data_IF_249685009325
#
_entry.id   IF_249685009325
#
_cell.length_a   1.000
_cell.length_b   1.000
_cell.length_c   1.000
_cell.angle_alpha   90.00
_cell.angle_beta   90.00
_cell.angle_gamma   90.00
#
_symmetry.space_group_name_H-M   'P 1'
#
loop_
_entity.id
_entity.type
_entity.pdbx_description
1 polymer ?
#
# COMPACT_ATOMS: atom_id res chain seq x y z
N UNK A 1 18.35 22.45 4.00
CA UNK A 1 17.29 22.23 4.67
C UNK A 1 16.60 20.99 4.62
N UNK A 2 16.49 20.20 5.50
CA UNK A 2 15.70 18.94 4.81
C UNK A 2 13.98 18.85 5.57
N UNK A 3 13.78 19.11 4.40
CA UNK A 3 12.09 18.87 4.36
C UNK A 3 11.85 17.94 5.43
N UNK A 4 10.36 18.04 6.31
CA UNK A 4 10.28 16.82 7.22
C UNK A 4 10.35 15.58 6.83
N UNK A 5 11.03 15.27 7.82
CA UNK A 5 10.94 13.40 6.82
C UNK A 5 9.48 12.70 7.00
N UNK A 6 8.70 13.18 7.52
CA UNK A 6 7.24 12.80 7.66
C UNK A 6 6.56 13.21 6.43
N UNK A 7 6.85 14.63 5.88
CA UNK A 7 6.39 15.14 4.41
C UNK A 7 6.88 13.79 3.35
N UNK A 8 8.54 13.87 3.75
CA UNK A 8 8.96 12.42 2.76
C UNK A 8 8.14 11.36 2.28
N UNK A 9 8.28 10.81 3.53
CA UNK A 9 7.19 9.38 3.65
C UNK A 9 6.26 8.95 3.23
N UNK A 10 5.43 10.33 3.14
CA UNK A 10 3.91 10.89 3.42
C UNK A 10 3.45 10.85 1.51
N UNK A 11 4.81 11.07 1.33
CA UNK A 11 4.68 10.93 -0.71
C UNK A 11 5.09 9.80 -1.25
N UNK A 12 6.01 9.06 -0.23
CA UNK A 12 6.63 8.15 -1.09
C UNK A 12 5.44 6.47 -0.59
N UNK A 13 4.60 6.97 0.57
CA UNK A 13 3.46 5.91 0.84
C UNK A 13 2.50 6.49 -0.74
N UNK A 14 2.17 7.34 -0.39
CA UNK A 14 1.38 7.67 -1.48
C UNK A 14 1.55 7.19 -2.89
N UNK A 15 2.75 7.16 -3.29
CA UNK A 15 3.07 6.62 -4.80
C UNK A 15 2.82 5.14 -5.02
N UNK A 16 3.37 4.33 -3.28
CA UNK A 16 3.25 2.99 -3.56
C UNK A 16 1.96 2.51 -3.35
N UNK A 17 1.20 3.21 -2.92
CA UNK A 17 -0.59 2.91 -2.81
C UNK A 17 -1.01 2.89 -3.92
N UNK A 18 -0.55 4.28 -4.74
CA UNK A 18 -1.09 4.43 -6.13
C UNK A 18 -0.97 3.10 -6.75
N UNK A 19 0.34 2.95 -7.04
CA UNK A 19 0.90 1.51 -7.82
C UNK A 19 0.33 0.24 -7.17
N UNK A 20 -0.09 0.38 -6.15
CA UNK A 20 -0.67 -1.37 -5.65
C UNK A 20 -1.94 -0.81 -5.86
N UNK A 21 -2.63 -0.06 -6.22
CA UNK A 21 -4.21 0.05 -6.50
C UNK A 21 -4.26 0.28 -8.05
N UNK A 22 -3.40 0.13 -9.11
CA UNK A 22 -2.89 0.04 -9.76
C UNK A 22 -3.32 -1.61 -10.70
N UNK A 23 -2.13 -2.02 -9.67
CA UNK A 23 -1.44 -3.07 -9.73
C UNK A 23 -2.47 -4.08 -9.36
N UNK A 24 -3.49 -3.98 -8.50
CA UNK A 24 -5.11 -5.11 -8.33
C UNK A 24 -5.95 -4.27 -8.76
N UNK A 25 -6.00 -3.37 -9.38
CA UNK A 25 -7.54 -3.11 -10.01
C UNK A 25 -8.35 -2.75 -9.25
N UNK A 26 -10.09 -3.01 -9.76
CA UNK A 26 -11.11 -2.99 -8.85
C UNK A 26 -10.96 -3.44 -7.65
N UNK A 27 -10.80 -4.55 -7.68
CA UNK A 27 -10.92 -5.78 -6.63
C UNK A 27 -10.41 -5.25 -5.32
N UNK A 28 -8.72 -4.64 -5.36
CA UNK A 28 -7.92 -4.31 -4.76
C UNK A 28 -8.26 -2.80 -4.11
N UNK A 29 -9.57 -1.77 -5.19
CA UNK A 29 -9.76 -0.42 -4.56
C UNK A 29 -11.04 -0.83 -3.91
N UNK A 30 -11.92 -1.05 -4.08
CA UNK A 30 -13.18 -2.10 -3.23
C UNK A 30 -12.96 -2.62 -1.90
N UNK A 31 -11.54 -3.26 -2.01
CA UNK A 31 -11.64 -4.17 -0.57
C UNK A 31 -10.36 -2.81 0.59
N UNK A 32 -9.88 -2.14 -0.12
CA UNK A 32 -9.42 -0.68 0.60
C UNK A 32 -10.69 0.24 1.23
N UNK A 33 -11.46 0.37 0.08
CA UNK A 33 -12.77 1.54 0.37
C UNK A 33 -13.56 0.56 1.47
N UNK A 34 -13.79 -0.65 1.78
CA UNK A 34 -14.45 -1.51 2.54
C UNK A 34 -13.77 -0.93 3.92
N UNK A 35 -12.38 -1.44 3.82
CA UNK A 35 -11.81 -1.35 5.38
C UNK A 35 -11.61 0.08 5.57
N UNK A 36 -11.40 1.32 4.92
CA UNK A 36 -11.55 2.40 5.20
C UNK A 36 -13.05 3.15 5.72
N UNK A 37 -14.15 2.41 5.65
CA UNK A 37 -15.21 2.82 5.35
C UNK A 37 -15.54 2.19 6.79
N UNK A 38 -14.94 0.99 7.46
CA UNK A 38 -14.71 0.60 9.18
C UNK A 38 -14.10 1.28 9.84
N UNK A 39 -13.40 2.15 9.03
CA UNK A 39 -12.46 3.20 9.87
C UNK A 39 -10.89 2.68 10.45
N UNK A 40 -10.98 1.51 9.58
CA UNK A 40 -9.38 1.23 9.42
C UNK A 40 -8.57 2.31 8.43
N UNK A 41 -7.29 2.64 8.83
CA UNK A 41 -6.32 3.18 7.99
C UNK A 41 -5.98 2.43 6.65
N UNK A 42 -5.14 3.66 6.18
CA UNK A 42 -4.93 3.36 4.97
C UNK A 42 -3.84 2.26 4.64
N UNK A 43 -2.27 2.51 5.26
CA UNK A 43 -1.44 1.55 5.32
C UNK A 43 -1.82 0.16 6.02
N UNK A 44 -2.63 -0.22 7.21
CA UNK A 44 -3.04 -1.05 7.91
C UNK A 44 -3.89 -1.71 6.95
N UNK A 45 -4.74 -1.64 6.19
CA UNK A 45 -5.52 -1.73 5.04
C UNK A 45 -4.82 -2.08 3.93
N UNK A 46 -4.11 -2.06 3.19
CA UNK A 46 -2.97 -2.07 2.55
C UNK A 46 -2.27 -3.48 3.28
N UNK A 47 -1.75 -3.30 4.18
CA UNK A 47 -1.00 -4.88 5.13
C UNK A 47 -1.76 -5.89 5.20
N UNK A 48 -3.38 -5.47 5.74
CA UNK A 48 -4.28 -6.48 5.84
C UNK A 48 -4.03 -7.25 4.39
N UNK A 49 -4.72 -6.78 3.25
CA UNK A 49 -5.02 -7.15 2.23
C UNK A 49 -3.98 -7.43 1.67
N UNK A 50 -2.88 -7.25 1.51
CA UNK A 50 -1.52 -7.84 0.81
C UNK A 50 -0.39 -9.12 1.61
N UNK A 51 -1.85 -9.25 2.99
CA UNK A 51 -0.49 -10.26 4.60
C UNK A 51 1.00 -9.49 4.40
N UNK A 52 1.20 -8.45 4.85
CA UNK A 52 2.14 -7.70 4.79
C UNK A 52 2.71 -8.38 6.66
N UNK A 53 3.80 -7.78 6.65
CA UNK A 53 4.28 -8.10 7.67
C UNK A 53 4.18 -7.65 9.16
N UNK A 54 4.47 -7.16 10.75
CA UNK A 54 3.70 -6.33 11.44
C UNK A 54 4.24 -4.95 11.49
N UNK A 55 4.79 -4.08 10.80
CA UNK A 55 4.73 -2.73 10.88
C UNK A 55 4.39 -2.46 9.10
N UNK A 56 2.66 -2.00 9.28
CA UNK A 56 2.21 -1.34 7.90
C UNK A 56 2.93 -0.31 7.15
N UNK A 57 3.74 0.65 8.39
CA UNK A 57 4.14 1.52 7.66
C UNK A 57 5.48 1.51 6.50
N UNK A 58 6.72 0.25 7.69
CA UNK A 58 7.64 0.03 7.30
C UNK A 58 7.54 -0.83 5.89
N UNK A 59 6.11 -1.86 5.45
CA UNK A 59 6.06 -2.60 4.83
C UNK A 59 5.90 -2.08 3.66
N UNK A 60 5.12 -1.24 3.44
CA UNK A 60 4.85 -0.57 2.34
C UNK A 60 5.74 0.44 1.84
N UNK A 61 6.88 1.00 2.65
CA UNK A 61 7.56 1.97 2.34
C UNK A 61 8.59 0.70 1.47
N UNK A 62 9.20 -0.61 1.97
CA UNK A 62 9.87 -1.51 1.63
C UNK A 62 9.38 -1.74 -0.15
N UNK A 63 8.26 -1.63 -0.17
CA UNK A 63 7.30 -1.90 -1.72
C UNK A 63 7.69 -1.26 -2.74
N UNK A 64 8.60 0.04 -2.36
CA UNK A 64 8.63 1.38 -3.69
C UNK A 64 9.79 0.24 -4.37
N UNK A 65 10.33 -0.25 -3.85
CA UNK A 65 11.62 -1.01 -4.78
C UNK A 65 11.21 -1.74 -5.65
N UNK A 66 9.73 -2.45 -5.49
CA UNK A 66 9.30 -3.29 -6.32
C UNK A 66 8.80 -2.93 -7.53
N UNK A 67 9.47 -3.54 -9.14
CA UNK A 67 8.66 -3.23 -10.02
C UNK A 67 7.10 -3.43 -10.04
N UNK A 68 6.35 -2.76 -10.76
CA UNK A 68 4.73 -2.81 -11.16
C UNK A 68 4.75 -4.56 -11.71
N UNK A 69 5.28 -5.33 -12.07
CA UNK A 69 5.29 -6.61 -12.18
C UNK A 69 5.23 -7.33 -11.04
N UNK A 70 6.47 -7.45 -10.05
CA UNK A 70 6.08 -8.20 -9.20
C UNK A 70 5.00 -6.95 -8.21
N UNK A 71 4.57 -6.02 -8.18
CA UNK A 71 3.48 -5.68 -7.40
C UNK A 71 2.13 -6.49 -7.33
N UNK A 72 1.90 -6.67 -9.29
CA UNK A 72 1.02 -7.40 -9.68
C UNK A 72 1.12 -9.44 -9.34
N UNK A 73 2.06 -8.99 -9.09
CA UNK A 73 2.10 -11.10 -8.54
C UNK A 73 1.65 -10.66 -7.23
N UNK A 74 2.31 -9.91 -6.33
CA UNK A 74 1.90 -9.71 -5.13
C UNK A 74 0.45 -9.86 -4.37
N UNK A 75 -0.07 -9.03 -5.62
CA UNK A 75 -1.43 -8.67 -5.35
C UNK A 75 -2.34 -9.69 -5.67
N UNK A 76 -2.07 -10.54 -7.03
CA UNK A 76 -2.77 -11.72 -7.54
C UNK A 76 -2.73 -12.80 -6.93
N UNK A 77 -1.45 -13.19 -6.01
CA UNK A 77 -1.40 -13.99 -5.02
C UNK A 77 -2.18 -14.00 -3.46
N UNK A 78 -3.19 -12.60 -3.55
CA UNK A 78 -3.77 -12.74 -2.50
C UNK A 78 -5.44 -12.28 -2.85
N UNK A 79 -5.46 -12.53 -4.14
CA UNK A 79 -7.21 -12.07 -4.59
C UNK A 79 -8.03 -12.90 -4.35
#
# INVERSE_FOLDING_TARGET
QPLPTKQQHGYRHLVVEARLLAAGGTTLQEKVRDLKAQGVKTEPAFAKLLALPDDPYQALLNLETYSDQELRQLVGQRS
#
